data_IF_922583817370
#
_entry.id   IF_922583817370
#
_cell.length_a   1.000
_cell.length_b   1.000
_cell.length_c   1.000
_cell.angle_alpha   90.00
_cell.angle_beta   90.00
_cell.angle_gamma   90.00
#
_symmetry.space_group_name_H-M   'P 1'
#
loop_
_entity.id
_entity.type
_entity.pdbx_description
1 polymer ?
#
# COMPACT_ATOMS: atom_id res chain seq x y z
N UNK A 1 27.56 -13.40 -8.71
CA UNK A 1 26.21 -13.04 -8.89
C UNK A 1 25.30 -12.87 -7.25
N UNK A 2 26.14 -13.39 -6.45
CA UNK A 2 25.81 -13.50 -4.67
C UNK A 2 26.02 -11.72 -4.35
N UNK A 3 27.04 -11.54 -5.10
CA UNK A 3 26.76 -9.78 -3.78
C UNK A 3 26.02 -8.79 -5.05
N UNK A 4 25.66 -9.01 -5.99
CA UNK A 4 24.87 -7.86 -6.50
C UNK A 4 23.32 -8.12 -6.08
N UNK A 5 22.84 -9.62 -6.00
CA UNK A 5 21.34 -9.72 -5.02
C UNK A 5 21.56 -9.74 -3.43
N UNK A 6 22.63 -9.59 -2.82
CA UNK A 6 22.98 -9.03 -1.47
C UNK A 6 22.77 -7.46 -1.63
N UNK A 7 23.56 -6.71 -2.05
CA UNK A 7 23.48 -5.61 -2.65
C UNK A 7 22.14 -4.64 -2.83
N UNK A 8 21.22 -5.48 -3.83
CA UNK A 8 19.95 -5.13 -3.93
C UNK A 8 19.01 -5.61 -2.44
N UNK A 9 18.86 -6.49 -2.07
CA UNK A 9 18.64 -6.63 -0.33
C UNK A 9 18.45 -5.36 0.16
N UNK A 10 19.87 -5.55 0.22
CA UNK A 10 20.29 -4.10 1.41
C UNK A 10 19.95 -3.14 1.02
N UNK A 11 19.63 -2.60 -0.15
CA UNK A 11 19.44 -1.40 -0.88
C UNK A 11 17.69 -1.12 -0.60
N UNK A 12 17.31 -2.39 -0.80
CA UNK A 12 15.98 -2.36 -0.30
C UNK A 12 15.16 -2.25 0.65
N UNK A 13 16.06 -2.81 1.50
CA UNK A 13 15.72 -2.81 3.25
C UNK A 13 16.03 -1.36 3.76
N UNK A 14 16.98 -0.91 3.20
CA UNK A 14 17.76 0.14 3.61
C UNK A 14 16.39 1.83 3.35
N UNK A 15 15.90 1.77 2.36
CA UNK A 15 15.46 2.23 1.60
C UNK A 15 13.52 1.84 2.11
N UNK A 16 13.25 0.66 2.75
CA UNK A 16 12.01 0.81 3.54
C UNK A 16 12.57 1.26 5.11
N UNK A 17 13.27 1.21 5.65
CA UNK A 17 13.69 1.35 6.72
C UNK A 17 13.61 3.18 6.68
N UNK A 18 13.92 4.04 5.55
CA UNK A 18 14.71 5.05 5.76
C UNK A 18 13.01 5.66 5.21
N UNK A 19 12.08 5.16 4.75
CA UNK A 19 10.69 5.49 4.55
C UNK A 19 9.91 5.33 5.35
N UNK A 20 9.95 4.11 6.84
CA UNK A 20 9.75 4.07 7.62
C UNK A 20 9.70 5.20 8.70
N UNK A 21 11.06 5.20 8.91
CA UNK A 21 11.90 6.13 9.88
C UNK A 21 10.87 7.90 9.10
N UNK A 22 11.10 8.45 7.90
CA UNK A 22 10.27 9.61 7.14
C UNK A 22 8.59 10.07 8.12
N UNK A 23 8.47 8.67 7.90
CA UNK A 23 6.78 8.27 8.06
C UNK A 23 6.72 8.38 9.83
N UNK A 24 7.51 7.88 10.42
CA UNK A 24 7.86 8.06 12.40
C UNK A 24 7.63 9.21 12.48
N UNK A 25 8.69 9.74 12.08
CA UNK A 25 9.17 11.32 12.03
C UNK A 25 7.92 12.14 11.95
N UNK A 26 8.01 11.94 10.59
CA UNK A 26 5.93 12.73 10.39
C UNK A 26 5.06 12.99 10.86
N UNK A 27 4.96 11.54 11.37
CA UNK A 27 3.83 11.79 12.69
C UNK A 27 3.77 12.16 13.98
N UNK A 28 5.47 12.36 14.54
CA UNK A 28 5.73 13.07 15.66
C UNK A 28 5.70 14.61 15.57
N UNK A 29 5.58 14.88 14.12
CA UNK A 29 6.07 16.58 13.37
C UNK A 29 4.75 17.11 13.94
N UNK A 30 3.56 15.87 13.00
CA UNK A 30 2.08 16.32 12.70
C UNK A 30 1.78 16.46 14.90
N UNK A 31 1.97 15.62 15.50
CA UNK A 31 2.05 15.75 17.08
C UNK A 31 1.97 16.59 17.65
N UNK A 32 3.04 16.97 17.36
CA UNK A 32 3.53 18.37 18.18
C UNK A 32 2.38 19.58 17.59
N UNK A 33 2.20 19.24 15.95
CA UNK A 33 1.27 20.85 15.02
C UNK A 33 0.21 20.53 15.60
N UNK A 34 -0.77 19.47 15.76
CA UNK A 34 -1.86 19.87 15.47
C UNK A 34 -2.49 19.50 16.84
N UNK A 35 -3.68 19.79 17.10
CA UNK A 35 -4.41 19.92 18.59
C UNK A 35 -4.52 17.90 18.71
N UNK A 36 -4.46 17.72 19.85
CA UNK A 36 -4.15 16.14 20.21
C UNK A 36 -5.11 14.99 19.44
N UNK A 37 -6.36 15.77 19.54
CA UNK A 37 -7.56 14.49 19.42
C UNK A 37 -7.36 15.07 17.45
N UNK A 38 -7.20 15.74 16.50
CA UNK A 38 -6.94 15.37 15.36
C UNK A 38 -6.40 14.02 15.09
N UNK A 39 -5.17 14.10 15.46
CA UNK A 39 -4.11 12.99 14.94
C UNK A 39 -4.36 12.03 15.60
N UNK A 40 -5.11 11.56 16.30
CA UNK A 40 -5.82 10.59 17.57
C UNK A 40 -6.63 10.26 15.81
N UNK A 41 -7.47 10.61 15.58
CA UNK A 41 -8.34 10.36 15.06
C UNK A 41 -7.91 9.68 13.64
N UNK A 42 -6.92 10.40 12.56
CA UNK A 42 -5.99 9.84 11.58
C UNK A 42 -5.15 8.81 11.81
N UNK A 43 -4.88 9.01 12.50
CA UNK A 43 -3.87 7.45 13.53
C UNK A 43 -4.74 6.36 13.51
N UNK A 44 -5.57 6.36 14.18
CA UNK A 44 -6.40 5.67 14.35
C UNK A 44 -6.97 4.81 13.13
N UNK A 45 -8.04 5.46 12.50
CA UNK A 45 -8.55 5.66 10.69
C UNK A 45 -7.43 4.78 9.99
N UNK A 46 -5.76 4.91 10.13
CA UNK A 46 -5.08 4.41 9.37
C UNK A 46 -4.21 3.26 9.82
N UNK A 47 -4.45 3.09 11.17
CA UNK A 47 -4.22 1.94 11.78
C UNK A 47 -5.60 0.79 11.00
N UNK A 48 -6.51 1.38 11.29
CA UNK A 48 -8.03 0.55 11.03
C UNK A 48 -7.79 -0.17 9.55
N UNK A 49 -7.07 0.70 8.43
CA UNK A 49 -6.80 0.61 6.77
C UNK A 49 -5.57 -0.35 7.07
N UNK A 50 -4.88 -0.54 8.10
CA UNK A 50 -3.49 -0.98 7.99
C UNK A 50 -3.73 -2.77 8.31
N UNK A 51 -4.71 -2.87 8.96
CA UNK A 51 -5.25 -3.97 9.39
C UNK A 51 -5.95 -4.82 7.97
N UNK A 52 -7.07 -3.83 8.11
CA UNK A 52 -7.82 -4.55 6.69
C UNK A 52 -6.44 -4.22 5.41
N UNK A 53 -5.91 -3.74 5.15
CA UNK A 53 -5.16 -3.89 3.73
C UNK A 53 -4.09 -5.10 3.97
N UNK A 54 -3.83 -5.25 5.36
CA UNK A 54 -2.71 -6.59 5.53
C UNK A 54 -3.44 -7.87 5.75
N UNK A 55 -4.68 -7.81 6.09
CA UNK A 55 -5.45 -9.24 6.03
C UNK A 55 -6.26 -9.68 4.32
N UNK A 56 -6.01 -8.73 3.66
CA UNK A 56 -6.62 -9.04 2.39
C UNK A 56 -5.55 -9.06 1.18
N UNK A 57 -4.30 -8.97 1.66
CA UNK A 57 -3.16 -8.49 1.14
C UNK A 57 -2.93 -10.11 0.03
N UNK A 58 -3.13 -9.79 -0.96
CA UNK A 58 -3.00 -10.82 -1.78
C UNK A 58 -1.39 -10.91 -2.23
N UNK A 59 -0.93 -12.13 -2.04
CA UNK A 59 0.80 -12.49 -2.19
C UNK A 59 0.99 -12.34 -3.48
N UNK A 60 0.22 -12.22 -4.79
CA UNK A 60 0.47 -12.94 -6.25
C UNK A 60 1.57 -12.16 -6.87
N UNK A 61 2.04 -10.40 -6.51
CA UNK A 61 3.30 -10.61 -7.01
C UNK A 61 4.18 -11.48 -6.65
N UNK A 62 4.27 -11.66 -5.29
CA UNK A 62 5.27 -12.90 -5.17
C UNK A 62 5.25 -14.06 -5.87
N UNK A 63 4.16 -14.65 -5.89
CA UNK A 63 3.95 -16.00 -6.94
C UNK A 63 4.13 -15.62 -8.29
N UNK A 64 3.79 -14.46 -9.14
CA UNK A 64 3.89 -14.37 -10.11
C UNK A 64 6.12 -14.37 -10.10
N UNK A 65 6.61 -13.67 -9.34
CA UNK A 65 8.40 -13.97 -9.38
C UNK A 65 8.36 -15.08 -9.43
N UNK A 66 8.19 -15.75 -8.96
CA UNK A 66 8.52 -17.67 -8.34
C UNK A 66 8.16 -18.70 -9.94
N UNK A 67 7.24 -17.58 -10.52
CA UNK A 67 6.52 -18.26 -11.56
C UNK A 67 7.16 -18.65 -12.69
N UNK A 68 7.50 -20.37 -13.69
CA UNK A 68 8.28 -20.04 -14.69
C UNK A 68 7.75 -19.23 -15.67
N UNK A 69 8.55 -18.68 -16.94
CA UNK A 69 8.38 -18.04 -18.04
C UNK A 69 6.93 -17.31 -17.94
N UNK A 70 6.78 -15.81 -17.02
CA UNK A 70 5.49 -14.96 -16.56
C UNK A 70 4.95 -14.52 -18.12
N UNK A 71 4.12 -14.78 -18.81
CA UNK A 71 3.50 -14.38 -20.29
C UNK A 71 2.66 -12.51 -19.94
N UNK A 72 3.14 -11.64 -20.43
CA UNK A 72 2.40 -10.78 -20.62
C UNK A 72 1.12 -10.46 -19.80
N UNK A 73 -0.29 -11.67 -20.30
CA UNK A 73 -1.32 -11.98 -19.93
C UNK A 73 -1.10 -12.28 -18.35
N UNK A 74 -0.44 -12.93 -17.71
CA UNK A 74 -0.21 -13.14 -16.31
C UNK A 74 -0.20 -11.50 -14.90
N UNK A 75 0.66 -10.92 -16.51
CA UNK A 75 1.04 -9.49 -15.18
C UNK A 75 -0.39 -9.06 -15.33
N UNK A 76 -0.91 -8.79 -16.15
CA UNK A 76 -2.10 -8.49 -16.50
C UNK A 76 -3.60 -8.58 -15.88
N UNK A 77 -3.63 -9.94 -15.63
CA UNK A 77 -4.13 -10.63 -14.06
C UNK A 77 -3.77 -10.09 -12.84
N UNK A 78 -2.62 -9.97 -12.60
CA UNK A 78 -2.40 -9.61 -11.19
C UNK A 78 -2.51 -8.58 -10.89
N UNK A 79 -2.35 -7.37 -11.96
CA UNK A 79 -2.99 -6.26 -11.76
C UNK A 79 -4.41 -6.03 -11.75
N UNK A 80 -5.25 -6.89 -12.44
CA UNK A 80 -6.73 -6.15 -12.32
C UNK A 80 -7.44 -6.82 -11.07
N UNK A 81 -6.65 -8.09 -10.42
CA UNK A 81 -7.00 -8.72 -8.94
C UNK A 81 -6.43 -7.85 -7.56
N UNK A 82 -5.25 -7.46 -8.11
CA UNK A 82 -4.99 -6.19 -7.30
C UNK A 82 -5.82 -4.94 -7.28
N UNK A 83 -6.28 -4.17 -8.21
CA UNK A 83 -7.13 -3.41 -8.45
C UNK A 83 -8.54 -4.00 -8.09
N UNK A 84 -9.02 -4.55 -8.25
CA UNK A 84 -10.28 -5.82 -7.87
C UNK A 84 -10.40 -5.22 -6.16
N UNK A 85 -9.27 -5.94 -5.55
CA UNK A 85 -9.06 -6.03 -4.24
C UNK A 85 -9.06 -4.45 -3.77
N UNK A 86 -8.25 -3.86 -4.38
CA UNK A 86 -8.72 -2.25 -3.40
C UNK A 86 -9.59 -1.49 -3.66
N UNK A 87 -10.20 -2.15 -4.66
CA UNK A 87 -11.50 -1.35 -5.38
C UNK A 87 -12.22 -2.16 -3.89
N UNK A 88 -12.91 -3.41 -3.65
CA UNK A 88 -13.62 -3.93 -2.65
C UNK A 88 -13.44 -3.74 -1.01
N UNK A 89 -11.91 -3.60 -0.53
CA UNK A 89 -11.24 -2.83 0.25
C UNK A 89 -11.77 -1.55 0.77
N UNK A 90 -11.51 -0.79 -0.05
CA UNK A 90 -11.70 1.14 -0.39
C UNK A 90 -13.33 0.87 0.18
N UNK A 91 -14.14 0.18 -0.85
CA UNK A 91 -15.93 0.25 -0.82
C UNK A 91 -15.89 -0.25 0.65
N UNK A 92 -15.70 -1.24 1.21
CA UNK A 92 -15.93 -2.05 2.60
C UNK A 92 -15.53 -0.98 4.16
N UNK A 93 -14.16 -0.42 3.18
CA UNK A 93 -14.03 0.41 4.31
C UNK A 93 -14.60 2.11 4.87
N UNK A 94 -15.24 2.63 3.27
CA UNK A 94 -15.98 3.62 3.27
C UNK A 94 -17.49 2.88 4.01
N UNK A 95 -17.53 1.81 3.51
CA UNK A 95 -19.25 1.58 4.33
C UNK A 95 -19.64 1.23 5.89
N UNK A 96 -18.16 0.76 6.14
CA UNK A 96 -18.24 0.87 7.73
C UNK A 96 -17.21 2.09 8.59
N UNK A 97 -17.92 3.49 7.83
CA UNK A 97 -17.18 4.61 8.46
C UNK A 97 -18.49 4.94 9.17
N UNK A 98 -19.44 4.89 8.84
CA UNK A 98 -20.63 5.05 9.74
C UNK A 98 -20.53 4.51 11.10
N UNK A 99 -20.31 3.04 11.15
CA UNK A 99 -20.17 2.46 11.99
C UNK A 99 -19.02 2.58 13.52
N UNK A 100 -17.69 2.54 12.51
CA UNK A 100 -17.00 3.22 13.15
C UNK A 100 -17.19 4.55 14.04
N UNK A 101 -17.63 5.74 13.48
CA UNK A 101 -17.85 7.02 13.82
C UNK A 101 -18.96 6.99 14.68
N UNK A 102 -19.77 5.81 15.06
CA UNK A 102 -20.71 5.61 16.14
C UNK A 102 -20.16 5.22 17.48
N UNK A 103 -18.90 3.59 17.21
CA UNK A 103 -18.51 3.00 18.25
C UNK A 103 -17.62 4.05 18.65
N UNK A 104 -16.88 4.98 18.36
CA UNK A 104 -15.72 6.12 18.57
C UNK A 104 -16.25 7.11 18.82
N UNK A 105 -17.76 7.42 18.79
CA UNK A 105 -18.55 8.84 18.95
C UNK A 105 -17.89 10.05 19.03
N UNK A 106 -17.85 9.84 17.57
CA UNK A 106 -16.45 11.07 16.31
C UNK A 106 -16.72 11.20 15.08
N UNK A 107 -17.94 11.83 14.91
CA UNK A 107 -18.19 12.00 13.48
C UNK A 107 -17.20 12.68 12.68
N UNK A 108 -16.01 13.26 12.65
CA UNK A 108 -15.17 13.79 12.26
C UNK A 108 -14.19 12.10 11.41
N UNK A 109 -14.33 11.00 11.90
CA UNK A 109 -13.73 9.97 11.44
C UNK A 109 -14.93 9.40 10.05
N UNK A 110 -15.69 9.72 10.06
CA UNK A 110 -16.09 9.43 8.42
C UNK A 110 -15.76 10.21 7.52
N UNK A 111 -15.39 11.59 7.82
CA UNK A 111 -14.41 12.26 6.61
C UNK A 111 -13.09 11.52 6.45
N UNK A 112 -12.41 11.32 7.51
CA UNK A 112 -11.13 10.84 7.51
C UNK A 112 -11.12 9.46 6.90
N UNK A 113 -11.82 8.05 7.28
CA UNK A 113 -12.51 7.14 6.67
C UNK A 113 -12.47 7.12 4.86
N UNK A 114 -13.66 8.11 4.33
CA UNK A 114 -13.81 8.29 3.18
C UNK A 114 -13.11 8.95 2.03
N UNK A 115 -12.09 9.38 2.90
CA UNK A 115 -10.63 9.79 1.97
C UNK A 115 -9.79 8.89 2.30
N UNK A 116 -9.38 8.01 3.15
CA UNK A 116 -8.68 7.10 3.54
C UNK A 116 -8.74 6.05 1.76
N UNK A 117 -10.48 5.58 2.51
CA UNK A 117 -10.83 4.73 1.36
C UNK A 117 -10.58 5.28 0.06
N UNK A 118 -11.02 6.69 -0.45
CA UNK A 118 -10.95 7.08 -2.29
C UNK A 118 -9.40 6.83 -2.31
N UNK A 119 -8.19 7.32 -1.25
CA UNK A 119 -7.40 7.39 -1.60
C UNK A 119 -6.47 5.57 -1.78
N UNK A 120 -6.82 4.74 -1.54
CA UNK A 120 -6.49 3.48 -2.11
C UNK A 120 -7.25 2.78 -2.73
N UNK A 121 -8.38 3.53 -3.08
CA UNK A 121 -9.17 3.09 -4.73
C UNK A 121 -7.71 3.93 -5.46
N UNK A 122 -7.54 4.75 -5.36
CA UNK A 122 -6.80 5.89 -6.50
C UNK A 122 -4.92 5.18 -6.46
N UNK A 123 -5.09 4.46 -5.27
CA UNK A 123 -4.17 3.60 -5.30
C UNK A 123 -3.25 2.48 -6.12
N UNK A 124 -4.92 1.63 -6.00
CA UNK A 124 -4.82 0.64 -6.87
C UNK A 124 -4.78 1.00 -8.15
N UNK A 125 -5.29 2.37 -8.69
CA UNK A 125 -5.36 2.70 -10.18
C UNK A 125 -3.65 2.91 -10.75
N UNK A 126 -2.55 2.78 -10.28
CA UNK A 126 -1.48 3.29 -10.32
C UNK A 126 -1.08 2.10 -10.78
N UNK A 127 -0.93 1.50 -11.88
CA UNK A 127 -0.18 0.51 -13.30
C UNK A 127 1.18 0.57 -12.46
N UNK A 128 1.23 -0.36 -11.84
CA UNK A 128 2.82 -1.29 -11.74
C UNK A 128 3.52 -0.66 -12.86
N UNK A 129 4.38 0.55 -12.70
CA UNK A 129 5.18 0.82 -13.61
C UNK A 129 6.53 -0.02 -13.24
N UNK A 130 6.93 -0.16 -12.42
CA UNK A 130 7.84 -1.29 -11.48
C UNK A 130 8.12 -2.22 -12.26
N UNK A 131 7.10 -3.09 -12.68
CA UNK A 131 7.35 -4.30 -12.97
C UNK A 131 7.79 -4.13 -14.81
N UNK A 132 7.12 -3.23 -15.64
CA UNK A 132 7.44 -3.21 -16.95
C UNK A 132 9.07 -2.68 -16.88
N UNK A 133 9.57 -2.09 -15.86
CA UNK A 133 10.95 -1.30 -16.01
C UNK A 133 11.61 -2.64 -15.16
N UNK A 134 11.30 -3.52 -14.67
CA UNK A 134 11.79 -4.83 -14.26
C UNK A 134 12.40 -5.47 -15.28
N UNK A 135 11.45 -5.39 -16.50
CA UNK A 135 11.79 -6.34 -18.00
C UNK A 135 12.70 -5.71 -18.46
N UNK A 136 13.16 -3.99 -18.52
CA UNK A 136 14.12 -3.73 -18.97
C UNK A 136 15.41 -3.75 -18.69
N UNK A 137 15.84 -4.39 -17.16
CA UNK A 137 16.67 -4.21 -16.61
C UNK A 137 17.73 -5.65 -16.93
N UNK A 138 16.71 -6.84 -17.13
CA UNK A 138 16.64 -8.27 -17.64
C UNK A 138 17.16 -8.25 -19.01
N UNK A 139 16.26 -8.01 -19.78
CA UNK A 139 16.48 -8.03 -21.49
C UNK A 139 17.44 -7.20 -21.87
N UNK A 140 17.84 -6.53 -21.53
CA UNK A 140 19.16 -5.69 -21.82
C UNK A 140 20.51 -6.25 -22.37
N UNK A 141 20.38 -7.47 -21.64
CA UNK A 141 22.49 -8.41 -21.79
C UNK A 141 22.39 -9.00 -22.89
N UNK A 142 21.23 -8.89 -23.89
CA UNK A 142 21.45 -10.65 -25.18
C UNK A 142 20.89 -10.09 -26.06
N UNK A 143 21.49 -8.63 -26.74
CA UNK A 143 21.88 -7.85 -27.81
C UNK A 143 23.15 -7.52 -28.24
#
# INVERSE_FOLDING_TARGET
MKDKLAKGVVWLGAAKVIINLLAFFSTLVLARLLTPEDFGLVALATAMLTIVASMTELSLGSALIQYHDPTDTHFHTVWTLNLGRAFIVGLLFCAAAPIAAQAFNEPRLINIMLALGALIVMAGFNKPKIIMLRRRGVFGQEM
#
